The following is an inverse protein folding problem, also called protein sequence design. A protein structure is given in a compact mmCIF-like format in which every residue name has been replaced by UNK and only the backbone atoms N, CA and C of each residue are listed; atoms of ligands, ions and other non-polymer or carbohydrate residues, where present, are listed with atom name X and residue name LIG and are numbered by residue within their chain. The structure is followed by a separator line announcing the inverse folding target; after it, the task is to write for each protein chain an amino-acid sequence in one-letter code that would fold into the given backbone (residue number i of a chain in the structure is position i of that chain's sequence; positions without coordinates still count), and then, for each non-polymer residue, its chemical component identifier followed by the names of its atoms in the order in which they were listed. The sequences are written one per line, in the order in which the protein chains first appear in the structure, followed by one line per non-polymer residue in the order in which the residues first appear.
data_IF_608007068009
#
_entry.id   IF_608007068009
#
_cell.length_a   1.000
_cell.length_b   1.000
_cell.length_c   1.000
_cell.angle_alpha   90.00
_cell.angle_beta   90.00
_cell.angle_gamma   90.00
#
_symmetry.space_group_name_H-M   'P 1'
#
loop_
_entity.id
_entity.type
_entity.pdbx_description
1 polymer ?
#
# COMPACT_ATOMS: atom_id res chain seq x y z
N UNK A 1 -19.38 4.69 2.33
CA UNK A 1 -18.83 3.71 1.37
C UNK A 1 -18.07 2.87 2.16
N UNK A 2 -16.95 3.17 2.44
CA UNK A 2 -16.12 1.77 3.36
C UNK A 2 -16.64 1.07 4.11
N UNK A 3 -17.84 1.19 4.95
CA UNK A 3 -18.58 -0.11 5.60
C UNK A 3 -19.32 -1.07 5.26
N UNK A 4 -19.62 -0.30 3.62
CA UNK A 4 -20.62 -1.22 2.95
C UNK A 4 -19.58 -3.02 2.19
N UNK A 5 -18.46 -1.86 1.91
CA UNK A 5 -16.92 -2.93 1.72
C UNK A 5 -16.95 -3.71 2.49
N UNK A 6 -16.68 -3.64 3.32
CA UNK A 6 -16.19 -4.54 4.84
C UNK A 6 -17.56 -5.21 4.75
N UNK A 7 -18.51 -4.91 4.97
CA UNK A 7 -19.89 -5.73 5.08
C UNK A 7 -20.01 -7.25 3.92
N UNK A 8 -19.64 -6.30 2.66
CA UNK A 8 -19.84 -7.26 1.49
C UNK A 8 -18.51 -8.25 1.82
N UNK A 9 -17.55 -7.51 1.86
CA UNK A 9 -16.41 -9.00 1.72
C UNK A 9 -16.44 -9.78 2.84
N UNK A 10 -16.69 -9.44 4.24
CA UNK A 10 -17.01 -10.76 5.20
C UNK A 10 -17.81 -11.64 5.21
N UNK A 11 -19.25 -10.57 4.49
CA UNK A 11 -20.12 -11.81 4.16
C UNK A 11 -19.95 -12.94 2.73
N UNK A 12 -19.13 -13.04 2.13
CA UNK A 12 -18.59 -13.19 1.11
C UNK A 12 -17.89 -14.38 1.52
N UNK A 13 -16.82 -13.89 2.24
CA UNK A 13 -15.77 -15.14 2.25
C UNK A 13 -16.39 -15.98 3.75
N UNK A 14 -17.20 -15.44 4.70
CA UNK A 14 -18.51 -16.37 5.84
C UNK A 14 -18.83 -16.80 5.00
N UNK A 15 -19.76 -16.83 3.52
CA UNK A 15 -20.95 -17.54 2.93
C UNK A 15 -19.80 -18.65 1.90
N UNK A 16 -18.95 -18.69 1.18
CA UNK A 16 -17.92 -19.48 0.61
C UNK A 16 -17.17 -20.67 1.56
N UNK A 17 -16.29 -20.18 3.15
CA UNK A 17 -15.52 -21.06 3.62
C UNK A 17 -16.16 -21.45 4.95
N UNK A 18 -17.23 -20.18 5.40
CA UNK A 18 -17.48 -20.85 6.38
C UNK A 18 -16.89 -20.42 8.06
N UNK A 19 -15.90 -19.29 7.46
CA UNK A 19 -15.14 -18.76 8.43
C UNK A 19 -14.60 -17.38 7.72
N UNK A 20 -13.93 -16.22 8.35
CA UNK A 20 -13.57 -14.83 8.37
C UNK A 20 -12.03 -15.44 7.96
N UNK A 21 -11.47 -16.04 8.34
CA UNK A 21 -10.15 -16.40 8.31
C UNK A 21 -10.01 -17.86 7.23
N UNK A 22 -8.82 -16.99 6.27
CA UNK A 22 -8.50 -17.82 4.96
C UNK A 22 -7.03 -17.67 5.40
N UNK A 23 -6.34 -18.71 4.77
CA UNK A 23 -4.94 -19.76 4.69
C UNK A 23 -4.54 -18.90 2.93
N UNK A 24 -3.87 -18.51 2.68
CA UNK A 24 -3.16 -17.65 1.33
C UNK A 24 -1.53 -18.05 1.28
N UNK A 25 -1.36 -18.74 0.25
CA UNK A 25 -0.07 -18.77 0.10
C UNK A 25 0.22 -18.04 -1.00
N UNK A 26 1.27 -17.05 -0.92
CA UNK A 26 1.63 -15.90 -2.11
C UNK A 26 2.37 -16.67 -2.99
N UNK A 27 3.61 -16.85 -2.48
CA UNK A 27 4.71 -17.89 -3.19
C UNK A 27 4.28 -18.97 -3.97
N UNK A 28 3.27 -19.82 -3.86
CA UNK A 28 2.27 -20.93 -4.52
C UNK A 28 2.70 -22.26 -3.48
N UNK A 29 2.29 -23.17 -4.09
CA UNK A 29 1.94 -24.19 -2.76
C UNK A 29 3.11 -24.83 -2.09
N UNK A 30 4.47 -24.35 -2.15
CA UNK A 30 5.51 -24.68 -1.02
C UNK A 30 5.78 -23.31 -0.81
N UNK A 31 5.02 -22.30 -0.76
CA UNK A 31 5.60 -21.27 -0.07
C UNK A 31 5.04 -21.26 1.62
N UNK A 32 5.52 -19.99 2.25
CA UNK A 32 4.73 -19.85 3.00
C UNK A 32 3.35 -19.32 3.74
N UNK A 33 2.47 -19.96 4.30
CA UNK A 33 1.16 -20.14 3.92
C UNK A 33 0.98 -18.63 5.23
N UNK A 34 0.20 -17.80 4.49
CA UNK A 34 -0.11 -16.58 6.07
C UNK A 34 -1.88 -16.40 5.98
N UNK A 35 -2.22 -16.24 7.15
CA UNK A 35 -3.66 -16.49 7.62
C UNK A 35 -4.23 -14.98 7.42
N UNK A 36 -5.43 -14.50 6.71
CA UNK A 36 -5.55 -13.44 6.06
C UNK A 36 -7.13 -13.62 7.13
N UNK A 37 -7.08 -12.56 7.68
CA UNK A 37 -8.69 -12.11 8.95
C UNK A 37 -8.92 -11.10 8.19
N UNK A 38 -10.67 -11.68 7.56
CA UNK A 38 -11.75 -10.17 7.12
C UNK A 38 -12.41 -10.16 8.55
N UNK A 39 -12.36 -10.59 9.21
CA UNK A 39 -12.89 -9.73 10.45
C UNK A 39 -13.28 -8.12 10.73
N UNK A 40 -14.55 -7.68 10.46
CA UNK A 40 -14.58 -6.29 10.04
C UNK A 40 -14.18 -5.19 11.32
N UNK A 41 -13.26 -4.84 10.92
CA UNK A 41 -12.18 -3.55 10.99
C UNK A 41 -10.86 -4.47 10.21
N UNK A 42 -11.02 -3.65 9.33
CA UNK A 42 -9.80 -3.58 8.32
C UNK A 42 -9.00 -2.10 8.66
N UNK A 43 -8.28 -2.65 8.91
CA UNK A 43 -7.18 -1.26 9.23
C UNK A 43 -6.59 -0.44 8.21
N UNK A 44 -7.78 0.79 8.87
CA UNK A 44 -7.34 2.58 7.91
C UNK A 44 -5.67 3.13 8.31
N UNK A 45 -5.23 3.40 7.16
CA UNK A 45 -4.07 4.04 7.40
C UNK A 45 -4.09 5.49 6.34
N UNK A 46 -3.84 5.97 7.09
CA UNK A 46 -3.51 7.33 6.01
C UNK A 46 -2.18 7.44 5.28
N UNK A 47 -2.44 7.75 3.90
CA UNK A 47 -0.73 7.64 3.21
C UNK A 47 0.03 7.95 3.65
N UNK A 48 -0.04 9.62 3.48
CA UNK A 48 1.13 10.50 3.56
C UNK A 48 1.50 10.04 5.07
N UNK A 49 0.95 10.11 6.27
CA UNK A 49 1.72 9.94 7.58
C UNK A 49 2.21 8.35 7.70
N UNK A 50 1.68 7.27 7.23
CA UNK A 50 2.03 5.69 7.13
C UNK A 50 3.98 5.94 6.33
N UNK A 51 3.67 6.26 5.14
CA UNK A 51 4.79 6.76 4.39
C UNK A 51 6.49 7.64 4.80
N UNK A 52 5.58 8.93 5.63
CA UNK A 52 6.50 9.64 6.22
C UNK A 52 7.12 8.47 7.29
N UNK A 53 6.65 7.74 8.10
CA UNK A 53 6.76 6.99 8.99
C UNK A 53 7.39 5.70 8.63
N UNK A 54 7.26 5.32 7.35
CA UNK A 54 8.21 3.78 7.14
C UNK A 54 9.10 4.69 5.93
N UNK A 55 9.40 5.89 5.37
CA UNK A 55 10.83 6.00 4.43
C UNK A 55 11.57 7.06 5.62
N UNK A 56 11.05 7.52 6.81
CA UNK A 56 11.90 8.30 7.88
C UNK A 56 12.35 9.76 7.07
N UNK A 57 11.28 9.88 6.44
CA UNK A 57 11.19 11.16 5.62
C UNK A 57 10.32 12.09 5.52
N UNK A 58 10.53 13.34 5.66
CA UNK A 58 8.95 14.43 5.22
C UNK A 58 8.94 14.50 3.90
N UNK A 59 7.72 13.98 3.41
CA UNK A 59 6.81 14.62 1.81
C UNK A 59 6.80 15.57 2.00
N UNK A 60 7.11 16.21 0.44
CA UNK A 60 6.22 17.49 0.23
C UNK A 60 5.05 17.56 0.11
N UNK A 61 4.29 19.31 1.06
CA UNK A 61 2.97 18.81 1.26
C UNK A 61 2.18 18.51 0.20
N UNK A 62 0.91 17.87 0.14
CA UNK A 62 -0.06 17.71 -1.04
C UNK A 62 -0.32 18.40 -1.86
N UNK A 63 -0.52 19.74 -1.61
CA UNK A 63 -0.63 21.13 -2.60
C UNK A 63 0.42 21.61 -3.45
N UNK A 64 1.75 20.86 -3.09
CA UNK A 64 2.76 21.15 -3.81
C UNK A 64 3.02 20.20 -4.33
N UNK A 65 2.66 19.15 -4.79
CA UNK A 65 3.04 18.25 -5.30
C UNK A 65 3.14 17.98 -6.72
N UNK A 66 2.64 19.40 -7.44
CA UNK A 66 2.92 19.57 -8.77
C UNK A 66 3.84 20.32 -9.18
N UNK A 67 4.46 20.95 -8.01
CA UNK A 67 6.15 21.85 -8.37
C UNK A 67 6.88 20.82 -8.46
N UNK A 68 8.08 21.02 -9.42
CA UNK A 68 9.02 20.40 -9.75
C UNK A 68 10.17 20.21 -8.74
N UNK A 69 10.24 21.22 -7.92
CA UNK A 69 10.85 20.59 -6.45
C UNK A 69 10.62 19.34 -5.76
N UNK A 70 9.22 19.45 -6.13
CA UNK A 70 8.30 18.11 -5.26
C UNK A 70 8.55 16.93 -6.30
N UNK A 71 8.80 17.22 -7.49
CA UNK A 71 8.72 16.07 -8.60
C UNK A 71 10.28 15.49 -8.12
N UNK A 72 11.66 16.61 -8.18
CA UNK A 72 12.93 16.67 -8.26
C UNK A 72 13.62 15.43 -6.56
N UNK A 73 12.62 16.15 -5.52
CA UNK A 73 12.74 15.32 -4.29
C UNK A 73 11.82 13.64 -4.37
N UNK A 74 11.12 13.71 -4.95
CA UNK A 74 10.05 12.18 -5.13
C UNK A 74 11.39 11.24 -6.15
N UNK A 75 11.78 11.77 -6.73
CA UNK A 75 12.72 11.21 -7.51
C UNK A 75 14.23 10.70 -7.03
N UNK A 76 15.09 11.56 -6.12
CA UNK A 76 15.71 11.55 -5.60
C UNK A 76 15.52 9.91 -4.59
N UNK A 77 14.29 10.14 -3.77
CA UNK A 77 13.50 9.14 -3.21
C UNK A 77 13.65 7.73 -3.28
N UNK A 78 13.02 7.68 -4.67
CA UNK A 78 12.78 6.60 -5.47
C UNK A 78 13.77 6.23 -5.91
N UNK A 79 15.24 6.91 -6.17
CA UNK A 79 16.50 6.48 -6.64
C UNK A 79 17.43 5.86 -5.52
N UNK A 80 16.82 6.84 -4.16
CA UNK A 80 17.40 5.99 -2.61
C UNK A 80 17.20 4.71 -2.35
N UNK A 81 16.19 4.74 -2.74
CA UNK A 81 15.61 3.46 -2.01
C UNK A 81 15.00 2.20 -3.40
N UNK A 82 15.72 2.55 -4.47
CA UNK A 82 15.78 1.63 -5.74
C UNK A 82 14.73 1.36 -6.28
N UNK A 83 13.95 2.43 -6.18
CA UNK A 83 12.79 1.63 -7.25
C UNK A 83 12.53 2.85 -8.65
N UNK A 84 12.27 1.56 -9.30
CA UNK A 84 12.41 1.99 -10.48
C UNK A 84 10.98 2.59 -11.21
N UNK A 85 11.20 3.88 -11.33
CA UNK A 85 9.87 4.18 -12.31
C UNK A 85 10.24 4.79 -13.46
N UNK A 86 10.11 4.01 -15.03
CA UNK A 86 9.80 4.07 -15.93
C UNK A 86 9.05 5.72 -16.71
N UNK A 87 9.89 6.21 -17.70
CA UNK A 87 9.02 7.69 -18.04
C UNK A 87 7.48 7.45 -18.42
N UNK A 88 6.49 8.32 -18.20
CA UNK A 88 7.46 9.75 -17.58
C UNK A 88 7.17 9.16 -15.99
N UNK A 89 8.48 10.22 -15.30
CA UNK A 89 8.48 10.65 -14.18
C UNK A 89 7.70 11.44 -13.45
N UNK A 90 6.10 11.89 -13.56
CA UNK A 90 5.73 12.67 -12.77
C UNK A 90 5.35 12.30 -11.49
N UNK A 91 4.84 13.69 -10.51
CA UNK A 91 5.09 13.07 -9.05
C UNK A 91 4.33 12.26 -8.41
N UNK A 92 2.67 12.07 -9.05
CA UNK A 92 1.58 11.11 -9.16
C UNK A 92 2.58 9.36 -9.30
N UNK A 93 3.16 9.20 -10.25
CA UNK A 93 3.64 8.03 -10.73
C UNK A 93 5.09 7.88 -9.66
N UNK A 94 6.00 8.72 -9.12
CA UNK A 94 7.04 8.67 -8.37
C UNK A 94 5.95 7.82 -7.13
N UNK A 95 5.03 9.10 -6.90
CA UNK A 95 4.57 8.89 -5.47
C UNK A 95 3.76 7.26 -5.29
N UNK A 96 2.92 7.02 -6.37
CA UNK A 96 2.30 5.67 -6.40
C UNK A 96 3.78 4.70 -6.04
N UNK A 97 5.20 4.52 -6.81
CA UNK A 97 5.74 3.69 -6.89
C UNK A 97 6.71 3.61 -5.55
N UNK A 98 6.73 4.59 -4.74
CA UNK A 98 7.21 4.89 -3.54
C UNK A 98 6.25 4.07 -2.20
N UNK A 99 5.24 3.98 -3.16
CA UNK A 99 4.12 3.78 -1.89
C UNK A 99 3.66 2.36 -2.09
N UNK A 100 4.05 1.30 -2.95
CA UNK A 100 3.98 0.05 -3.35
C UNK A 100 5.14 -0.51 -2.90
N UNK A 101 6.19 0.14 -2.70
CA UNK A 101 7.79 -0.22 -2.05
C UNK A 101 7.03 -1.15 -0.90
N UNK A 102 8.32 -2.32 -1.29
CA UNK A 102 8.13 -3.51 -0.20
C UNK A 102 7.74 -3.40 1.05
N UNK A 103 8.14 -2.34 1.90
CA UNK A 103 7.57 -2.21 2.84
C UNK A 103 6.57 -2.19 3.57
N UNK A 104 5.15 -1.91 2.45
CA UNK A 104 3.59 -1.80 2.79
C UNK A 104 2.85 -3.51 2.57
N UNK A 105 3.52 -4.08 1.30
CA UNK A 105 2.63 -5.13 1.13
C UNK A 105 3.33 -6.23 2.10
N UNK A 106 4.25 -5.91 2.89
CA UNK A 106 4.21 -7.00 4.31
C UNK A 106 3.42 -6.86 5.46
N UNK A 107 2.48 -5.96 5.12
CA UNK A 107 1.13 -5.71 5.80
C UNK A 107 0.61 -7.52 5.92
#
# INVERSE_FOLDING_TARGET
MVNVYVTIMGGMVQSIHGTLKINYQPEGPDGSTKEIDFAPLFKRMSMFPELEKRLQVKLPHPSTLDTPEAVEFLDQLCSDHQVECPPPRTATRLLDKASVFRTICLL
#
